data_IF_655214122836
#
_entry.id   IF_655214122836
#
_cell.length_a   1.000
_cell.length_b   1.000
_cell.length_c   1.000
_cell.angle_alpha   90.00
_cell.angle_beta   90.00
_cell.angle_gamma   90.00
#
_symmetry.space_group_name_H-M   'P 1'
#
loop_
_entity.id
_entity.type
_entity.pdbx_description
1 polymer ?
#
# COMPACT_ATOMS: atom_id res chain seq x y z
N UNK A 1 -5.69 -23.60 41.40
CA UNK A 1 -4.31 -24.43 40.86
C UNK A 1 -4.93 -24.66 39.50
N UNK A 2 -4.15 -24.51 38.63
CA UNK A 2 -3.57 -23.01 37.74
C UNK A 2 -3.75 -22.75 36.45
N UNK A 3 -3.83 -21.29 35.79
CA UNK A 3 -3.88 -20.96 35.04
C UNK A 3 -3.42 -21.84 33.34
N UNK A 4 -3.94 -21.94 32.27
CA UNK A 4 -3.72 -21.00 31.03
C UNK A 4 -4.49 -20.96 30.11
N UNK A 5 -4.87 -19.33 29.98
CA UNK A 5 -5.39 -18.98 28.86
C UNK A 5 -4.29 -18.91 27.92
N UNK A 6 -4.83 -19.23 26.81
CA UNK A 6 -4.08 -19.02 25.49
C UNK A 6 -4.98 -18.37 24.96
N UNK A 7 -4.75 -16.61 25.00
CA UNK A 7 -5.61 -15.84 24.17
C UNK A 7 -4.32 -15.43 23.55
N UNK A 8 -4.85 -15.89 22.19
CA UNK A 8 -3.65 -15.47 20.87
C UNK A 8 -3.89 -14.01 20.58
N UNK A 9 -2.89 -13.26 21.13
CA UNK A 9 -2.89 -11.77 20.63
C UNK A 9 -3.52 -11.52 19.36
N UNK A 10 -4.27 -10.96 19.36
CA UNK A 10 -4.56 -9.04 18.66
C UNK A 10 -3.54 -9.20 17.27
N UNK A 11 -3.90 -9.29 16.50
CA UNK A 11 -3.35 -8.35 14.79
C UNK A 11 -4.42 -7.58 14.23
N UNK A 12 -4.65 -6.80 14.48
CA UNK A 12 -5.34 -5.37 13.98
C UNK A 12 -4.26 -4.95 12.90
N UNK A 13 -4.30 -6.07 12.23
CA UNK A 13 -3.40 -5.25 10.91
C UNK A 13 -3.66 -3.93 10.20
N UNK A 14 -2.79 -3.02 10.49
CA UNK A 14 -2.54 -1.52 10.17
C UNK A 14 -3.38 -1.14 8.67
N UNK A 15 -4.85 -1.75 8.65
CA UNK A 15 -5.77 -1.53 7.89
C UNK A 15 -5.24 0.44 7.51
N UNK A 16 -4.79 0.21 6.26
CA UNK A 16 -4.82 2.15 5.59
C UNK A 16 -6.01 2.71 6.33
N UNK A 17 -6.12 3.53 8.04
CA UNK A 17 -7.38 4.29 7.87
C UNK A 17 -6.88 5.79 7.46
N UNK A 18 -5.87 6.23 6.82
CA UNK A 18 -5.65 7.54 6.23
C UNK A 18 -6.86 7.65 5.47
N UNK A 19 -7.22 9.03 5.39
CA UNK A 19 -8.46 9.58 4.76
C UNK A 19 -8.08 9.54 3.46
N UNK A 20 -8.48 8.79 2.16
CA UNK A 20 -8.30 8.93 0.76
C UNK A 20 -7.62 10.35 0.23
N UNK A 21 -7.96 11.37 0.64
CA UNK A 21 -7.27 12.86 0.77
C UNK A 21 -6.28 13.24 1.40
N UNK A 22 -5.71 12.37 1.48
CA UNK A 22 -4.23 12.42 2.37
C UNK A 22 -3.45 11.59 1.18
N UNK A 23 -3.11 11.80 -0.54
CA UNK A 23 -2.41 11.33 -1.44
C UNK A 23 -1.06 11.29 -0.97
N UNK A 24 -0.62 10.04 -0.96
CA UNK A 24 0.74 10.16 -1.18
C UNK A 24 1.86 10.31 -2.00
N UNK A 25 3.20 10.88 -2.20
CA UNK A 25 4.21 11.27 -3.23
C UNK A 25 4.26 10.20 -3.57
N UNK A 26 4.30 10.01 -5.28
CA UNK A 26 4.75 9.35 -6.23
C UNK A 26 5.90 8.40 -5.60
N UNK A 27 5.99 7.28 -5.08
CA UNK A 27 6.96 6.65 -4.68
C UNK A 27 8.44 6.56 -6.05
N UNK A 28 8.37 6.41 -7.15
CA UNK A 28 9.15 6.09 -8.53
C UNK A 28 9.37 7.69 -8.51
N UNK A 29 8.35 8.68 -9.05
CA UNK A 29 9.29 9.96 -9.11
C UNK A 29 9.37 11.10 -8.50
N UNK A 30 8.74 11.07 -7.04
CA UNK A 30 9.11 11.53 -5.78
C UNK A 30 8.15 12.80 -6.03
N UNK A 31 7.41 12.94 -7.43
CA UNK A 31 5.95 14.04 -7.51
C UNK A 31 5.03 14.06 -6.66
N UNK A 32 3.83 14.91 -6.92
CA UNK A 32 3.01 14.83 -5.59
C UNK A 32 1.63 14.40 -7.02
N UNK A 33 1.15 13.56 -6.11
CA UNK A 33 0.03 12.55 -6.50
C UNK A 33 -1.41 13.35 -6.55
N UNK A 34 -1.10 15.00 -6.12
CA UNK A 34 -2.96 15.40 -5.64
C UNK A 34 -3.71 15.36 -6.95
N UNK A 35 -4.63 15.47 -7.21
CA UNK A 35 -5.15 15.36 -8.54
C UNK A 35 -5.57 14.66 -9.24
N UNK A 36 -4.41 13.33 -9.01
CA UNK A 36 -3.82 13.00 -10.23
C UNK A 36 -5.01 12.03 -10.48
N UNK A 37 -5.47 11.13 -11.49
CA UNK A 37 -6.47 10.85 -12.32
C UNK A 37 -5.87 9.11 -12.07
N UNK A 38 -4.75 8.92 -12.34
CA UNK A 38 -4.12 7.88 -12.00
C UNK A 38 -3.28 7.03 -10.94
N UNK A 39 -3.60 8.16 -9.95
CA UNK A 39 -3.43 7.56 -8.55
C UNK A 39 -3.83 5.92 -7.97
N UNK A 40 -2.62 5.30 -7.24
CA UNK A 40 -2.66 4.08 -6.97
C UNK A 40 -2.19 4.02 -5.52
N UNK A 41 -2.57 3.42 -4.67
CA UNK A 41 -1.90 3.15 -3.47
C UNK A 41 -1.03 1.66 -3.19
N UNK A 42 -0.37 2.08 -3.13
CA UNK A 42 0.87 -0.10 -3.44
C UNK A 42 0.96 -0.11 -1.48
N UNK A 43 0.55 -1.19 -1.33
CA UNK A 43 1.13 -1.59 0.27
C UNK A 43 2.34 -2.50 -0.30
N UNK A 44 2.96 -2.50 0.58
CA UNK A 44 4.71 -3.61 0.75
C UNK A 44 4.57 -4.43 2.17
N UNK A 45 4.25 -5.81 2.41
CA UNK A 45 4.80 -6.96 3.09
C UNK A 45 5.71 -7.23 3.13
N UNK A 46 6.24 -7.58 4.21
CA UNK A 46 8.01 -8.36 4.18
C UNK A 46 7.62 -9.80 5.15
N UNK A 47 8.14 -10.75 4.62
CA UNK A 47 7.48 -11.88 4.71
C UNK A 47 8.11 -12.47 6.76
N UNK A 48 9.67 -12.06 6.37
CA UNK A 48 10.16 -12.13 7.72
C UNK A 48 9.57 -10.83 9.31
N UNK A 49 9.37 -10.00 8.87
CA UNK A 49 8.72 -9.01 9.45
C UNK A 49 7.00 -9.03 9.65
N UNK A 50 6.20 -8.44 10.82
CA UNK A 50 5.06 -7.41 10.68
C UNK A 50 5.25 -6.07 10.08
N UNK A 51 5.55 -6.03 9.29
CA UNK A 51 6.33 -4.22 8.72
C UNK A 51 5.68 -4.47 7.05
N UNK A 52 4.89 -3.19 7.22
CA UNK A 52 3.99 -2.84 6.27
C UNK A 52 3.91 -1.62 6.62
N UNK A 53 4.36 -1.33 5.22
CA UNK A 53 4.32 0.03 4.80
C UNK A 53 3.48 0.54 3.13
N UNK A 54 2.85 1.45 3.02
CA UNK A 54 1.96 2.07 2.02
C UNK A 54 2.68 3.55 1.14
N UNK A 55 2.51 3.23 -0.72
CA UNK A 55 3.52 4.14 -1.05
C UNK A 55 2.45 4.24 -2.49
N UNK A 56 2.50 5.74 -2.44
CA UNK A 56 1.40 6.11 -3.30
C UNK A 56 2.46 6.51 -4.75
N UNK A 57 1.56 6.27 -6.43
CA UNK A 57 1.90 6.16 -7.02
C UNK A 57 1.35 7.31 -8.24
N UNK A 58 1.79 7.13 -9.72
CA UNK A 58 1.19 7.54 -10.70
C UNK A 58 1.18 6.20 -11.22
N UNK A 59 0.25 5.40 -11.64
CA UNK A 59 0.29 4.28 -12.06
C UNK A 59 0.92 4.10 -13.50
N UNK A 60 1.14 5.72 -14.37
CA UNK A 60 2.29 5.12 -15.53
C UNK A 60 3.60 4.99 -15.19
N UNK A 61 3.63 5.54 -13.88
CA UNK A 61 5.28 5.63 -13.32
C UNK A 61 5.39 4.28 -12.94
N UNK A 62 4.63 3.47 -12.28
CA UNK A 62 4.54 2.12 -11.12
C UNK A 62 5.08 1.54 -12.72
N UNK A 63 4.10 1.32 -13.97
CA UNK A 63 4.44 0.37 -14.76
C UNK A 63 6.14 0.40 -15.84
N UNK A 64 6.49 2.06 -15.61
CA UNK A 64 7.76 1.62 -16.43
C UNK A 64 8.65 1.52 -15.53
N UNK A 65 8.24 1.05 -14.24
CA UNK A 65 9.43 0.15 -13.73
C UNK A 65 9.31 -1.21 -13.31
N UNK A 66 8.04 -1.68 -13.69
CA UNK A 66 7.68 -3.20 -13.36
C UNK A 66 8.40 -3.96 -14.59
N UNK A 67 8.60 -5.38 -14.26
CA UNK A 67 8.71 -6.77 -15.29
C UNK A 67 7.94 -6.82 -16.23
N UNK A 68 8.34 -7.20 -17.38
CA UNK A 68 7.59 -7.48 -18.07
C UNK A 68 6.88 -8.62 -17.66
N UNK A 69 5.31 -8.30 -18.68
CA UNK A 69 4.47 -9.13 -17.81
C UNK A 69 3.45 -8.53 -16.76
N UNK A 70 3.95 -7.50 -16.19
CA UNK A 70 3.01 -6.90 -14.99
C UNK A 70 2.41 -5.31 -16.23
N UNK A 71 1.38 -5.07 -15.76
CA UNK A 71 0.78 -3.71 -15.92
C UNK A 71 -0.62 -3.53 -14.96
N UNK A 72 -0.21 -2.01 -14.43
CA UNK A 72 -1.53 -1.55 -13.76
C UNK A 72 -2.51 -0.24 -14.48
N UNK A 73 -3.38 -1.24 -14.55
CA UNK A 73 -4.49 -0.24 -15.22
C UNK A 73 -5.62 -0.30 -14.50
N UNK A 74 -6.01 1.57 -14.08
CA UNK A 74 -7.03 1.93 -13.52
C UNK A 74 -8.06 2.51 -14.52
N UNK A 75 -9.08 1.27 -14.04
CA UNK A 75 -10.37 1.83 -14.78
C UNK A 75 -11.28 2.59 -13.87
N UNK A 76 -11.70 3.88 -14.45
CA UNK A 76 -13.01 4.59 -13.89
C UNK A 76 -14.29 4.16 -14.50
N UNK A 77 -15.23 3.67 -13.38
CA UNK A 77 -16.44 3.27 -13.49
C UNK A 77 -16.91 4.72 -13.81
#
# INVERSE_FOLDING_TARGET
>A
MDVDEAVAADGDEPEWTGVVSQRLRCCVCGGSTDGSGDYVLVELTAQCSGARQWLGAHAGHLDSVLAEGFSVEIHQM
#
